data_IF_859695302929
#
_entry.id   IF_859695302929
#
_cell.length_a   1.000
_cell.length_b   1.000
_cell.length_c   1.000
_cell.angle_alpha   90.00
_cell.angle_beta   90.00
_cell.angle_gamma   90.00
#
_symmetry.space_group_name_H-M   'P 1'
#
loop_
_entity.id
_entity.type
_entity.pdbx_description
1 polymer ?
#
# COMPACT_ATOMS: atom_id res chain seq x y z
N UNK A 1 -25.66 25.94 -39.30
CA UNK A 1 -26.35 25.49 -37.81
C UNK A 1 -25.14 24.34 -37.57
N UNK A 2 -24.41 24.68 -36.52
CA UNK A 2 -23.29 23.65 -35.80
C UNK A 2 -24.23 23.40 -34.78
N UNK A 3 -24.36 22.28 -34.69
CA UNK A 3 -24.87 21.49 -33.35
C UNK A 3 -25.24 19.81 -33.36
N UNK A 4 -24.07 19.24 -33.03
CA UNK A 4 -24.47 17.29 -32.94
C UNK A 4 -23.61 16.71 -32.08
N UNK A 5 -22.01 17.19 -31.82
CA UNK A 5 -21.29 16.61 -31.24
C UNK A 5 -21.33 16.57 -29.96
N UNK A 6 -22.59 16.80 -28.93
CA UNK A 6 -22.24 17.15 -27.46
C UNK A 6 -23.31 15.88 -26.72
N UNK A 7 -23.85 14.85 -27.74
CA UNK A 7 -24.65 13.76 -27.09
C UNK A 7 -24.68 12.56 -27.07
N UNK A 8 -23.19 12.21 -27.12
CA UNK A 8 -22.83 11.10 -27.29
C UNK A 8 -21.96 10.52 -25.93
N UNK A 9 -21.40 11.72 -25.17
CA UNK A 9 -21.19 11.59 -23.73
C UNK A 9 -22.00 10.81 -22.70
N UNK A 10 -23.49 11.19 -23.13
CA UNK A 10 -24.01 10.79 -21.68
C UNK A 10 -24.88 9.42 -22.12
N UNK A 11 -24.99 8.85 -22.85
CA UNK A 11 -25.58 7.28 -23.49
C UNK A 11 -24.04 6.22 -23.43
N UNK A 12 -23.10 6.90 -23.40
CA UNK A 12 -21.70 5.79 -22.81
C UNK A 12 -21.99 5.47 -21.38
N UNK A 13 -22.05 6.29 -20.20
CA UNK A 13 -22.34 6.64 -18.83
C UNK A 13 -23.11 5.04 -18.38
N UNK A 14 -24.44 4.81 -19.17
CA UNK A 14 -25.63 4.09 -18.82
C UNK A 14 -25.18 2.72 -18.82
N UNK A 15 -23.94 2.12 -19.54
CA UNK A 15 -23.32 0.62 -19.33
C UNK A 15 -22.76 0.74 -18.39
N UNK A 16 -21.97 1.61 -17.57
CA UNK A 16 -21.43 1.01 -16.60
C UNK A 16 -22.35 0.84 -15.24
N UNK A 17 -23.65 1.86 -15.19
CA UNK A 17 -24.71 1.06 -14.38
C UNK A 17 -25.59 0.07 -15.08
N UNK A 18 -25.38 -0.33 -16.00
CA UNK A 18 -26.17 -1.43 -16.37
C UNK A 18 -25.27 -3.05 -15.89
N UNK A 19 -24.66 -3.04 -15.28
CA UNK A 19 -23.86 -4.10 -14.66
C UNK A 19 -24.26 -4.09 -12.97
N UNK A 20 -24.60 -2.75 -12.33
CA UNK A 20 -24.95 -2.59 -11.49
C UNK A 20 -26.40 -2.98 -11.13
N UNK A 21 -27.63 -2.79 -12.32
CA UNK A 21 -28.59 -3.01 -12.22
C UNK A 21 -28.90 -4.61 -12.60
N UNK A 22 -27.74 -5.62 -12.13
CA UNK A 22 -28.10 -7.17 -12.12
C UNK A 22 -27.57 -7.55 -10.76
N UNK A 23 -27.81 -8.51 -9.67
CA UNK A 23 -27.88 -8.20 -8.17
C UNK A 23 -26.55 -8.96 -8.38
N UNK A 24 -25.79 -9.47 -9.26
CA UNK A 24 -24.65 -10.41 -9.49
C UNK A 24 -23.41 -8.94 -9.71
N UNK A 25 -23.51 -7.83 -10.07
CA UNK A 25 -23.01 -6.64 -10.53
C UNK A 25 -22.48 -5.65 -8.95
N UNK A 26 -23.30 -6.05 -8.22
CA UNK A 26 -22.98 -5.45 -7.53
C UNK A 26 -22.54 -6.22 -6.25
N UNK A 27 -22.55 -7.35 -6.06
CA UNK A 27 -21.81 -8.41 -5.50
C UNK A 27 -20.03 -8.32 -5.71
N UNK A 28 -20.44 -8.77 -7.35
CA UNK A 28 -18.61 -8.75 -7.77
C UNK A 28 -18.17 -7.26 -7.68
N UNK A 29 -18.87 -5.99 -7.67
CA UNK A 29 -18.15 -4.70 -7.04
C UNK A 29 -17.94 -4.52 -6.09
N UNK A 30 -18.64 -4.73 -4.52
CA UNK A 30 -18.19 -5.04 -3.48
C UNK A 30 -16.78 -5.58 -2.97
N UNK A 31 -17.16 -6.46 -3.97
CA UNK A 31 -16.11 -7.77 -3.83
C UNK A 31 -14.44 -7.39 -3.93
N UNK A 32 -14.61 -6.55 -5.30
CA UNK A 32 -13.00 -5.84 -5.85
C UNK A 32 -12.93 -4.68 -4.89
N UNK A 33 -13.95 -4.64 -4.46
CA UNK A 33 -13.60 -2.99 -3.62
C UNK A 33 -12.93 -3.58 -2.44
N UNK A 34 -13.24 -4.55 -1.52
CA UNK A 34 -12.78 -5.27 -0.44
C UNK A 34 -11.79 -5.66 -0.82
N UNK A 35 -10.97 -6.51 -1.61
CA UNK A 35 -10.08 -6.54 -2.08
C UNK A 35 -8.93 -5.97 -2.24
N UNK A 36 -9.43 -4.72 -3.07
CA UNK A 36 -8.31 -4.04 -3.63
C UNK A 36 -8.34 -3.09 -1.95
N UNK A 37 -8.92 -2.66 -0.95
CA UNK A 37 -8.92 -2.41 0.02
C UNK A 37 -8.25 -2.98 1.02
N UNK A 38 -8.08 -4.73 1.08
CA UNK A 38 -7.39 -5.70 1.95
C UNK A 38 -5.94 -5.18 1.35
N UNK A 39 -5.80 -5.11 0.14
CA UNK A 39 -4.53 -5.05 -0.61
C UNK A 39 -3.67 -4.46 -0.23
N UNK A 40 -4.73 -2.81 -0.19
CA UNK A 40 -3.90 -1.46 0.63
C UNK A 40 -3.45 -1.84 1.91
N UNK A 41 -4.39 -2.22 2.60
CA UNK A 41 -4.35 -2.21 4.11
C UNK A 41 -2.48 -3.50 4.09
N UNK A 42 -2.50 -4.19 3.51
CA UNK A 42 -1.76 -5.13 3.75
C UNK A 42 -0.09 -4.53 3.34
N UNK A 43 -0.19 -3.87 2.17
CA UNK A 43 0.96 -3.28 1.39
C UNK A 43 1.15 -2.09 2.67
N UNK A 44 0.39 -1.21 2.82
CA UNK A 44 0.76 0.17 3.83
C UNK A 44 1.48 -0.35 5.42
N UNK A 45 0.29 -1.81 5.82
CA UNK A 45 0.93 -2.38 7.17
C UNK A 45 2.59 -2.57 7.21
N UNK A 46 2.70 -3.80 6.08
CA UNK A 46 3.63 -4.09 6.25
C UNK A 46 4.97 -3.75 5.45
N UNK A 47 5.02 -2.20 4.54
CA UNK A 47 5.66 -0.89 4.17
C UNK A 47 5.98 -0.67 5.37
N UNK A 48 5.37 -0.50 6.45
CA UNK A 48 5.50 0.17 7.63
C UNK A 48 6.30 -0.28 8.65
N UNK A 49 6.61 -1.76 8.65
CA UNK A 49 7.56 -2.86 10.00
C UNK A 49 8.75 -2.90 8.72
N UNK A 50 8.69 -2.68 7.75
CA UNK A 50 10.32 -2.65 6.96
C UNK A 50 11.02 -1.51 7.39
N UNK A 51 10.10 -0.59 7.07
CA UNK A 51 10.66 1.09 6.88
C UNK A 51 11.27 0.99 8.36
N UNK A 52 10.94 0.70 9.40
CA UNK A 52 11.03 0.98 11.05
C UNK A 52 12.27 0.35 11.30
N UNK A 53 12.56 -0.94 10.64
CA UNK A 53 13.43 -2.00 10.82
C UNK A 53 14.81 -1.44 10.33
N UNK A 54 14.56 -1.24 9.43
CA UNK A 54 15.57 -0.47 7.89
C UNK A 54 16.52 0.79 8.85
N UNK A 55 15.29 2.05 9.43
CA UNK A 55 15.75 2.96 9.75
C UNK A 55 16.25 2.53 11.37
N UNK A 56 16.12 1.27 12.42
CA UNK A 56 16.72 0.83 13.36
C UNK A 56 18.01 0.58 13.23
N UNK A 57 17.73 -0.16 12.20
CA UNK A 57 19.42 -1.22 11.48
C UNK A 57 20.64 0.41 11.43
N UNK A 58 20.19 1.25 10.46
CA UNK A 58 20.81 2.08 9.68
C UNK A 58 21.30 2.87 10.62
N UNK A 59 20.54 3.23 11.90
CA UNK A 59 20.99 4.37 12.88
C UNK A 59 22.02 3.66 13.83
N UNK A 60 22.01 2.36 14.05
CA UNK A 60 23.20 1.39 14.77
C UNK A 60 24.19 1.39 13.49
N UNK A 61 23.70 1.54 12.94
CA UNK A 61 25.73 1.41 11.88
C UNK A 61 26.53 2.78 11.83
N UNK A 62 25.44 3.75 11.93
CA UNK A 62 25.89 5.30 12.44
C UNK A 62 26.50 5.42 13.18
N UNK A 63 25.97 4.81 14.57
CA UNK A 63 26.78 5.15 15.88
C UNK A 63 27.78 3.92 16.19
N UNK A 64 28.45 3.31 15.31
CA UNK A 64 29.59 2.21 15.48
C UNK A 64 30.42 3.00 15.01
N UNK A 65 30.29 3.45 13.62
CA UNK A 65 30.96 4.00 12.40
C UNK A 65 31.62 5.56 13.03
N UNK A 66 30.17 6.11 14.54
CA UNK A 66 30.87 7.59 14.84
C UNK A 66 31.76 6.79 15.93
N UNK A 67 31.99 5.92 16.71
CA UNK A 67 32.64 5.38 17.87
C UNK A 67 32.20 5.45 18.78
N UNK A 68 30.51 5.75 18.96
CA UNK A 68 30.10 6.08 20.29
C UNK A 68 29.68 4.47 20.45
N UNK A 69 29.54 3.30 20.35
CA UNK A 69 29.59 2.25 20.81
C UNK A 69 30.12 1.28 20.09
N UNK A 70 30.95 0.38 21.07
CA UNK A 70 31.79 -0.34 21.42
C UNK A 70 31.86 -1.68 20.28
N UNK A 71 32.60 -2.91 19.62
CA UNK A 71 31.87 -3.68 18.62
C UNK A 71 31.27 -4.23 19.26
N UNK A 72 31.65 -5.05 20.34
CA UNK A 72 30.59 -5.91 21.69
C UNK A 72 29.04 -5.76 21.80
N UNK A 73 28.68 -4.33 21.94
CA UNK A 73 28.01 -3.69 22.23
C UNK A 73 27.19 -3.80 20.72
N UNK A 74 27.99 -3.48 19.96
CA UNK A 74 26.82 -3.10 17.74
C UNK A 74 26.37 -4.68 17.83
N UNK A 75 27.38 -5.86 18.05
CA UNK A 75 26.98 -7.29 17.77
C UNK A 75 25.79 -7.62 18.46
N UNK A 76 25.24 -7.02 19.92
CA UNK A 76 24.50 -7.87 20.69
C UNK A 76 23.10 -6.88 20.70
N UNK A 77 22.92 -6.21 19.61
CA UNK A 77 22.19 -4.98 19.41
C UNK A 77 21.13 -4.96 18.30
N UNK A 78 22.61 -5.90 17.33
CA UNK A 78 22.20 -6.64 15.60
C UNK A 78 21.63 -7.52 16.04
N UNK A 79 21.80 -8.19 16.64
CA UNK A 79 21.53 -9.77 16.65
C UNK A 79 19.84 -9.81 17.49
N UNK A 80 19.38 -8.69 18.47
CA UNK A 80 18.13 -8.38 18.98
C UNK A 80 17.23 -8.31 18.04
N UNK A 81 17.76 -7.09 17.20
CA UNK A 81 16.74 -6.65 16.11
C UNK A 81 16.74 -7.56 14.76
N UNK A 82 17.70 -8.47 14.65
CA UNK A 82 17.39 -9.24 13.51
C UNK A 82 16.63 -10.59 14.19
N UNK A 83 16.57 -10.60 14.89
CA UNK A 83 15.51 -11.90 15.41
C UNK A 83 14.12 -11.51 15.68
N UNK A 84 13.62 -10.74 15.07
CA UNK A 84 12.32 -9.73 14.75
C UNK A 84 11.56 -10.57 13.49
#
# INVERSE_FOLDING_TARGET
MMNGYFSNGYYGSASCFRFMNNGWGILTTLGVIITISLLFYFVVYNSKKKTSYDAASENLKMKYVQGDITEEEYLRRKDIINKK
#
